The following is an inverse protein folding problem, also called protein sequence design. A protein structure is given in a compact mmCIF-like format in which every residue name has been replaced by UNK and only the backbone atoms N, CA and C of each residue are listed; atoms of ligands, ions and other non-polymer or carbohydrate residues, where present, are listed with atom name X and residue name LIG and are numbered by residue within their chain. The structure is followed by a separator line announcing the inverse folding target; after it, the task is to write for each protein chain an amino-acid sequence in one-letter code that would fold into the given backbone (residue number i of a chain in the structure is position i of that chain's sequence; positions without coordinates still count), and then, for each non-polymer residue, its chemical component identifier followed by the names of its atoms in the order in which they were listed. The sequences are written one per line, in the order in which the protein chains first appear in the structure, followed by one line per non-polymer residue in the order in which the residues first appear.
data_IF_889050463763
#
_entry.id   IF_889050463763
#
_cell.length_a   1.000
_cell.length_b   1.000
_cell.length_c   1.000
_cell.angle_alpha   90.00
_cell.angle_beta   90.00
_cell.angle_gamma   90.00
#
_symmetry.space_group_name_H-M   'P 1'
#
loop_
_entity.id
_entity.type
_entity.pdbx_description
1 polymer ?
#
# COMPACT_ATOMS: atom_id res chain seq x y z
N UNK A 1 -8.63 -20.12 2.53
CA UNK A 1 -9.68 -19.92 1.91
C UNK A 1 -10.43 -20.82 1.42
N UNK A 2 -11.47 -21.71 1.47
CA UNK A 2 -12.32 -23.02 1.19
C UNK A 2 -13.52 -23.01 -0.28
N UNK A 3 -14.02 -21.74 -0.01
CA UNK A 3 -15.33 -21.22 -1.09
C UNK A 3 -14.68 -21.96 -2.82
N UNK A 4 -13.69 -21.27 -3.08
CA UNK A 4 -13.37 -21.31 -4.49
C UNK A 4 -12.87 -22.99 -4.91
N UNK A 5 -12.58 -24.25 -3.76
CA UNK A 5 -12.07 -25.35 -4.46
C UNK A 5 -12.96 -26.01 -4.88
N UNK A 6 -12.90 -26.84 -6.22
CA UNK A 6 -14.06 -27.99 -6.85
C UNK A 6 -13.39 -29.13 -5.82
N UNK A 7 -14.15 -30.06 -5.25
CA UNK A 7 -14.32 -31.48 -5.10
C UNK A 7 -13.28 -32.43 -6.01
N UNK A 8 -12.40 -31.67 -6.72
CA UNK A 8 -11.52 -32.80 -7.57
C UNK A 8 -10.67 -33.00 -6.95
N UNK A 9 -9.31 -33.80 -7.97
CA UNK A 9 -8.33 -34.51 -7.41
C UNK A 9 -7.47 -33.19 -7.45
N UNK A 10 -6.88 -32.61 -6.10
CA UNK A 10 -6.19 -31.07 -6.06
C UNK A 10 -4.93 -31.12 -6.86
N UNK A 11 -4.55 -32.31 -7.09
CA UNK A 11 -3.21 -32.01 -8.31
C UNK A 11 -3.39 -30.94 -9.77
N UNK A 12 -5.18 -31.13 -9.76
CA UNK A 12 -5.85 -29.96 -10.95
C UNK A 12 -5.68 -28.54 -10.46
N UNK A 13 -6.13 -28.59 -9.11
CA UNK A 13 -5.49 -27.00 -9.14
C UNK A 13 -4.00 -26.44 -9.00
N UNK A 14 -3.63 -27.54 -8.43
CA UNK A 14 -2.08 -27.26 -7.97
C UNK A 14 -1.49 -26.62 -9.55
N UNK A 15 -1.26 -27.99 -10.60
CA UNK A 15 -1.15 -27.88 -12.04
C UNK A 15 -2.00 -26.92 -13.12
N UNK A 16 -2.67 -26.45 -12.51
CA UNK A 16 -3.93 -25.88 -13.79
C UNK A 16 -4.68 -24.84 -13.18
N UNK A 17 -4.64 -24.58 -12.02
CA UNK A 17 -5.28 -23.67 -11.26
C UNK A 17 -6.87 -23.60 -11.36
N UNK A 18 -7.24 -24.97 -11.73
CA UNK A 18 -9.03 -25.36 -11.78
C UNK A 18 -9.90 -24.82 -10.34
N UNK A 19 -10.53 -24.06 -10.38
CA UNK A 19 -11.16 -23.20 -9.42
C UNK A 19 -12.07 -22.70 -9.76
N UNK A 20 -13.10 -21.90 -8.89
CA UNK A 20 -13.93 -21.00 -8.47
C UNK A 20 -13.08 -19.19 -8.66
N UNK A 21 -13.50 -19.05 -9.81
CA UNK A 21 -12.81 -17.68 -9.67
C UNK A 21 -13.96 -16.39 -9.85
N UNK A 22 -14.73 -16.55 -10.48
CA UNK A 22 -16.10 -15.86 -10.35
C UNK A 22 -15.79 -13.84 -11.46
N UNK A 23 -16.53 -13.70 -12.13
CA UNK A 23 -16.76 -12.89 -12.97
C UNK A 23 -17.59 -11.49 -12.23
N UNK A 24 -17.90 -10.39 -12.88
CA UNK A 24 -18.82 -9.44 -12.57
C UNK A 24 -18.17 -8.61 -11.79
N UNK A 25 -16.68 -8.57 -11.35
CA UNK A 25 -16.19 -7.92 -10.07
C UNK A 25 -15.99 -6.26 -10.37
N UNK A 26 -15.98 -5.89 -11.30
CA UNK A 26 -16.09 -4.08 -11.14
C UNK A 26 -17.79 -3.91 -10.84
N UNK A 27 -18.41 -4.70 -11.42
CA UNK A 27 -20.02 -4.52 -11.49
C UNK A 27 -20.57 -4.30 -9.82
N UNK A 28 -19.76 -5.72 -9.08
CA UNK A 28 -20.08 -6.00 -7.80
C UNK A 28 -19.43 -4.81 -6.59
N UNK A 29 -17.99 -4.46 -7.43
CA UNK A 29 -17.22 -3.70 -6.38
C UNK A 29 -18.30 -2.42 -6.08
N UNK A 30 -18.43 -1.91 -7.78
CA UNK A 30 -19.34 -0.59 -7.53
C UNK A 30 -20.56 -0.46 -7.12
N UNK A 31 -21.20 -2.07 -7.22
CA UNK A 31 -22.87 -1.44 -6.87
C UNK A 31 -22.51 -1.41 -5.00
N UNK A 32 -21.80 -2.37 -4.19
CA UNK A 32 -21.54 -2.65 -3.11
C UNK A 32 -20.95 -1.42 -2.38
N UNK A 33 -20.09 -0.92 -3.11
CA UNK A 33 -19.71 0.68 -2.23
C UNK A 33 -20.94 1.80 -2.71
N UNK A 34 -21.74 1.73 -4.04
CA UNK A 34 -23.21 2.53 -3.52
C UNK A 34 -23.74 2.21 -2.72
N UNK A 35 -24.42 0.58 -2.83
CA UNK A 35 -25.47 0.69 -1.44
C UNK A 35 -24.64 1.22 0.06
N UNK A 36 -23.35 0.68 0.16
CA UNK A 36 -22.71 1.22 1.58
C UNK A 36 -22.89 2.75 1.87
N UNK A 37 -23.11 3.17 0.67
CA UNK A 37 -23.07 4.65 0.59
C UNK A 37 -24.42 5.40 1.20
N UNK A 38 -25.28 4.75 0.47
CA UNK A 38 -27.18 4.73 0.70
C UNK A 38 -27.35 4.38 1.91
N UNK A 39 -26.81 3.13 2.51
CA UNK A 39 -27.16 3.05 3.77
C UNK A 39 -26.31 3.47 5.01
N UNK A 40 -25.48 4.31 4.72
CA UNK A 40 -24.47 5.35 5.47
C UNK A 40 -23.73 4.68 6.17
N UNK A 41 -23.37 3.35 6.14
CA UNK A 41 -22.30 2.64 6.66
C UNK A 41 -21.32 2.17 6.00
N UNK A 42 -20.13 1.54 6.60
CA UNK A 42 -19.31 1.44 6.12
C UNK A 42 -18.95 0.05 5.26
N UNK A 43 -18.09 -0.48 4.08
CA UNK A 43 -18.12 -1.50 3.71
C UNK A 43 -17.63 -2.24 4.61
N UNK A 44 -17.30 -2.15 5.20
CA UNK A 44 -16.36 -3.29 6.82
C UNK A 44 -17.33 -3.35 7.75
N UNK A 45 -18.75 -2.98 7.32
CA UNK A 45 -19.84 -3.43 8.86
C UNK A 45 -20.69 -3.80 7.94
N UNK A 46 -20.89 -4.33 6.71
CA UNK A 46 -22.37 -4.55 5.98
C UNK A 46 -21.44 -6.13 5.39
N UNK A 47 -22.68 -7.03 5.72
CA UNK A 47 -23.26 -8.38 4.82
C UNK A 47 -24.56 -8.34 3.92
N UNK A 48 -23.68 -8.19 2.48
CA UNK A 48 -24.82 -7.71 1.42
C UNK A 48 -24.53 -9.01 0.34
N UNK A 49 -25.67 -9.29 -0.29
CA UNK A 49 -25.52 -9.92 -1.49
C UNK A 49 -25.97 -9.05 -2.88
N UNK A 50 -25.23 -9.19 -3.58
CA UNK A 50 -25.45 -8.64 -4.86
C UNK A 50 -26.01 -9.34 -5.79
N UNK A 51 -27.04 -8.83 -6.85
CA UNK A 51 -27.58 -9.80 -7.60
C UNK A 51 -27.28 -9.06 -8.95
N UNK A 52 -26.30 -9.39 -9.26
CA UNK A 52 -26.22 -9.02 -10.97
C UNK A 52 -26.74 -9.24 -12.00
N UNK A 53 -27.70 -9.10 -12.37
CA UNK A 53 -29.40 -9.97 -13.50
C UNK A 53 -28.72 -9.13 -14.49
N UNK A 54 -28.54 -9.93 -15.52
CA UNK A 54 -28.57 -9.34 -17.21
C UNK A 54 -28.69 -10.82 -17.97
N UNK A 55 -28.04 -10.81 -19.26
CA UNK A 55 -28.11 -11.76 -20.33
C UNK A 55 -26.82 -12.60 -19.65
N UNK A 56 -26.04 -12.40 -18.67
CA UNK A 56 -25.24 -12.99 -17.87
C UNK A 56 -25.90 -12.52 -16.86
N UNK A 57 -25.87 -13.71 -15.55
CA UNK A 57 -26.53 -13.51 -14.32
C UNK A 57 -25.88 -13.88 -13.49
N UNK A 58 -25.20 -13.22 -12.21
CA UNK A 58 -24.27 -13.70 -11.02
C UNK A 58 -24.98 -13.38 -9.90
N UNK A 59 -24.80 -13.85 -8.70
CA UNK A 59 -24.79 -13.13 -7.56
C UNK A 59 -23.25 -13.57 -6.94
N UNK A 60 -22.91 -12.65 -5.49
CA UNK A 60 -22.21 -12.65 -4.89
C UNK A 60 -22.16 -12.38 -3.59
N UNK A 61 -21.84 -13.49 -2.74
CA UNK A 61 -21.68 -12.83 -1.47
C UNK A 61 -20.48 -11.90 -0.79
N UNK A 62 -20.98 -10.81 -0.20
CA UNK A 62 -19.95 -9.51 0.33
C UNK A 62 -19.86 -9.33 1.72
N UNK A 63 -19.42 -10.03 2.36
CA UNK A 63 -18.97 -10.17 4.29
C UNK A 63 -17.69 -9.18 4.51
N UNK A 64 -18.70 -7.78 4.79
CA UNK A 64 -17.48 -6.87 5.41
C UNK A 64 -16.16 -6.05 4.48
N UNK A 65 -17.23 -5.81 3.24
CA UNK A 65 -16.55 -5.58 2.09
C UNK A 65 -15.32 -6.34 1.12
N UNK A 66 -15.43 -7.52 1.32
CA UNK A 66 -14.55 -8.68 0.52
C UNK A 66 -16.07 -9.80 -0.03
N UNK A 67 -15.83 -10.09 -1.18
CA UNK A 67 -16.27 -11.34 -1.94
C UNK A 67 -15.56 -12.18 -0.80
N UNK A 68 -16.95 -13.34 -0.50
CA UNK A 68 -16.54 -14.59 0.46
C UNK A 68 -17.14 -15.67 -1.09
N UNK A 69 -18.28 -15.24 -1.65
CA UNK A 69 -18.41 -16.59 -2.74
C UNK A 69 -19.06 -15.74 -3.78
N UNK A 70 -19.30 -16.20 -4.61
CA UNK A 70 -19.78 -15.97 -6.19
C UNK A 70 -20.51 -17.16 -6.87
N UNK A 71 -21.49 -16.94 -8.07
CA UNK A 71 -22.13 -18.17 -8.17
C UNK A 71 -21.69 -18.63 -9.84
N UNK A 72 -20.92 -17.96 -9.98
CA UNK A 72 -20.14 -18.45 -11.06
C UNK A 72 -18.69 -18.73 -10.91
N UNK A 73 -17.85 -19.87 -11.65
CA UNK A 73 -17.06 -20.61 -11.43
C UNK A 73 -16.02 -20.38 -12.04
N UNK A 74 -15.39 -21.46 -12.72
CA UNK A 74 -14.39 -21.49 -13.32
C UNK A 74 -14.73 -20.53 -14.97
N UNK A 75 -15.64 -20.81 -15.27
CA UNK A 75 -15.95 -20.04 -16.25
C UNK A 75 -17.69 -19.57 -16.06
N UNK A 76 -18.01 -18.30 -16.78
CA UNK A 76 -19.25 -17.57 -16.47
C UNK A 76 -20.28 -18.63 -16.76
N UNK A 77 -20.00 -19.71 -17.29
CA UNK A 77 -21.25 -20.95 -17.37
C UNK A 77 -22.41 -21.47 -16.16
N UNK A 78 -21.35 -21.45 -14.91
CA UNK A 78 -21.64 -21.88 -13.61
C UNK A 78 -22.27 -21.29 -12.95
N UNK A 79 -23.41 -21.49 -12.09
CA UNK A 79 -24.39 -20.82 -11.73
C UNK A 79 -25.82 -20.46 -11.37
N UNK A 80 -26.08 -19.32 -11.48
CA UNK A 80 -27.51 -19.22 -11.99
C UNK A 80 -28.02 -20.13 -14.04
N UNK A 81 -29.18 -20.42 -14.23
CA UNK A 81 -30.23 -20.05 -15.44
C UNK A 81 -29.65 -18.32 -15.56
N UNK A 82 -29.56 -18.60 -17.45
CA UNK A 82 -29.15 -17.26 -18.28
C UNK A 82 -29.92 -17.23 -19.34
N UNK A 83 -29.09 -16.58 -19.93
CA UNK A 83 -30.19 -16.16 -21.05
C UNK A 83 -30.27 -17.32 -22.19
N UNK A 84 -28.58 -17.39 -22.65
CA UNK A 84 -28.62 -19.15 -23.16
C UNK A 84 -27.61 -19.72 -22.56
N UNK A 85 -27.14 -19.53 -20.90
CA UNK A 85 -26.52 -20.34 -20.67
C UNK A 85 -26.92 -21.43 -19.75
N UNK A 86 -27.05 -22.43 -19.05
CA UNK A 86 -27.10 -23.42 -18.65
C UNK A 86 -28.05 -23.23 -17.07
N UNK A 87 -26.42 -22.57 -16.42
CA UNK A 87 -25.96 -22.48 -15.39
C UNK A 87 -25.86 -23.90 -14.52
N UNK A 88 -25.62 -24.13 -13.66
CA UNK A 88 -25.54 -25.40 -12.87
C UNK A 88 -25.97 -26.97 -13.20
N UNK A 89 -25.51 -28.19 -14.16
CA UNK A 89 -25.82 -28.54 -14.54
C UNK A 89 -25.34 -29.98 -13.60
N UNK A 90 -25.90 -30.90 -13.70
CA UNK A 90 -25.13 -32.07 -13.07
C UNK A 90 -24.05 -32.58 -14.21
N UNK A 91 -22.72 -33.20 -13.46
CA UNK A 91 -21.47 -33.47 -15.06
C UNK A 91 -21.82 -34.88 -15.53
N UNK A 92 -22.59 -35.65 -14.59
CA UNK A 92 -23.28 -37.09 -15.13
C UNK A 92 -24.00 -36.99 -16.57
N UNK A 93 -24.52 -35.72 -16.46
CA UNK A 93 -25.46 -35.67 -17.82
C UNK A 93 -24.39 -35.38 -19.04
N UNK A 94 -23.42 -34.89 -18.73
CA UNK A 94 -22.63 -34.40 -20.39
C UNK A 94 -21.96 -35.55 -20.41
N UNK A 95 -21.21 -36.74 -19.47
CA UNK A 95 -21.04 -37.93 -19.86
C UNK A 95 -22.46 -38.84 -20.11
N UNK A 96 -23.30 -38.97 -20.12
CA UNK A 96 -24.53 -38.88 -20.90
C UNK A 96 -24.89 -39.20 -21.90
N UNK A 97 -24.57 -37.46 -22.51
CA UNK A 97 -24.64 -37.30 -23.44
C UNK A 97 -23.97 -37.19 -24.67
N UNK A 98 -22.24 -37.52 -23.93
CA UNK A 98 -21.65 -37.88 -25.13
C UNK A 98 -22.07 -39.82 -25.02
N UNK A 99 -22.03 -40.14 -24.51
CA UNK A 99 -22.10 -41.94 -24.69
C UNK A 99 -23.27 -42.01 -25.57
N UNK A 100 -24.52 -41.23 -25.15
CA UNK A 100 -25.70 -41.79 -25.64
C UNK A 100 -26.13 -40.84 -27.10
N UNK A 101 -25.39 -39.81 -27.30
CA UNK A 101 -26.12 -38.94 -28.68
C UNK A 101 -24.25 -38.15 -29.15
N UNK A 102 -23.35 -38.94 -28.59
CA UNK A 102 -21.82 -38.80 -29.08
C UNK A 102 -21.67 -37.25 -28.89
N UNK A 103 -22.45 -36.97 -28.41
CA UNK A 103 -21.87 -35.03 -27.88
C UNK A 103 -20.15 -35.13 -28.23
N UNK A 104 -19.67 -34.31 -28.50
CA UNK A 104 -17.85 -34.00 -28.86
C UNK A 104 -18.19 -32.56 -27.80
N UNK A 105 -16.74 -32.63 -27.18
CA UNK A 105 -16.48 -31.67 -26.17
C UNK A 105 -17.56 -30.20 -26.64
N UNK A 106 -16.98 -29.59 -27.91
CA UNK A 106 -17.43 -28.43 -28.72
C UNK A 106 -18.81 -28.48 -28.63
N UNK A 107 -19.73 -29.78 -29.00
CA UNK A 107 -21.20 -29.51 -29.13
C UNK A 107 -21.90 -29.27 -27.59
N UNK A 108 -20.87 -29.43 -26.54
CA UNK A 108 -21.37 -29.82 -25.30
C UNK A 108 -21.22 -28.29 -25.16
N UNK A 109 -20.26 -27.54 -25.31
CA UNK A 109 -19.77 -26.28 -24.61
C UNK A 109 -20.89 -25.37 -25.60
N UNK A 110 -21.19 -25.37 -26.61
CA UNK A 110 -22.20 -25.16 -27.19
C UNK A 110 -24.06 -24.78 -27.10
N UNK A 111 -23.85 -26.07 -26.77
CA UNK A 111 -25.55 -26.63 -25.81
C UNK A 111 -24.94 -25.93 -24.89
N UNK A 112 -24.67 -25.67 -23.66
CA UNK A 112 -24.21 -25.39 -22.48
C UNK A 112 -24.08 -23.67 -22.87
N UNK A 113 -23.37 -22.87 -23.85
CA UNK A 113 -23.70 -21.58 -23.83
C UNK A 113 -24.24 -21.14 -24.65
N UNK A 114 -24.69 -21.65 -25.12
CA UNK A 114 -25.79 -21.06 -26.79
C UNK A 114 -27.44 -21.75 -27.03
N UNK A 115 -27.13 -22.35 -26.43
CA UNK A 115 -28.62 -23.49 -26.92
C UNK A 115 -29.46 -23.88 -25.49
N UNK A 116 -28.86 -23.11 -24.12
CA UNK A 116 -29.52 -23.33 -22.90
C UNK A 116 -30.51 -22.56 -22.37
N UNK A 117 -30.51 -22.58 -20.67
CA UNK A 117 -30.86 -21.24 -20.49
C UNK A 117 -32.38 -21.27 -20.44
N UNK A 118 -32.38 -19.50 -20.28
CA UNK A 118 -34.29 -19.12 -20.63
C UNK A 118 -34.10 -19.37 -22.24
N UNK A 119 -33.72 -19.17 -22.89
CA UNK A 119 -33.63 -19.98 -24.76
C UNK A 119 -34.21 -20.94 -24.97
N UNK A 120 -33.09 -22.36 -24.10
CA UNK A 120 -33.72 -23.63 -24.08
C UNK A 120 -35.01 -23.94 -23.73
N UNK A 121 -35.43 -23.25 -22.09
CA UNK A 121 -36.31 -23.84 -21.36
C UNK A 121 -37.03 -23.26 -22.08
N UNK A 122 -37.23 -22.02 -22.73
CA UNK A 122 -38.73 -21.10 -23.05
C UNK A 122 -39.09 -22.08 -24.11
N UNK A 123 -37.87 -21.87 -24.94
CA UNK A 123 -38.20 -21.96 -26.43
C UNK A 123 -38.57 -20.89 -27.58
N UNK A 124 -38.60 -19.10 -26.83
CA UNK A 124 -39.02 -18.40 -27.55
C UNK A 124 -37.89 -17.24 -27.18
N UNK A 125 -37.33 -17.22 -26.45
CA UNK A 125 -36.17 -16.30 -26.73
C UNK A 125 -34.92 -16.06 -25.15
N UNK A 126 -33.93 -15.51 -25.39
CA UNK A 126 -33.14 -15.28 -24.87
C UNK A 126 -33.33 -13.90 -23.39
N UNK A 127 -34.08 -13.37 -24.58
CA UNK A 127 -34.57 -11.82 -23.34
C UNK A 127 -36.00 -11.98 -22.73
N UNK A 128 -35.26 -11.86 -21.37
CA UNK A 128 -36.33 -11.52 -20.36
C UNK A 128 -37.41 -10.89 -20.77
N UNK A 129 -37.44 -10.05 -21.26
CA UNK A 129 -38.66 -9.02 -21.52
C UNK A 129 -39.59 -9.60 -22.42
N UNK A 130 -39.30 -10.23 -23.52
CA UNK A 130 -40.04 -11.22 -24.74
C UNK A 130 -40.55 -12.59 -23.70
N UNK A 131 -40.23 -13.40 -22.91
CA UNK A 131 -40.26 -13.95 -21.76
C UNK A 131 -41.09 -13.74 -20.97
N UNK A 132 -41.24 -12.33 -20.79
CA UNK A 132 -42.53 -12.03 -19.70
C UNK A 132 -43.85 -11.97 -20.75
N UNK A 133 -43.62 -11.30 -22.12
CA UNK A 133 -44.63 -11.23 -22.53
C UNK A 133 -45.22 -12.55 -23.09
N UNK A 134 -44.49 -13.43 -23.52
CA UNK A 134 -45.25 -14.52 -23.66
C UNK A 134 -45.90 -15.68 -22.72
N UNK A 135 -45.09 -15.41 -21.15
CA UNK A 135 -45.79 -15.84 -19.49
C UNK A 135 -47.32 -15.26 -19.89
N UNK A 136 -47.22 -13.86 -19.91
CA UNK A 136 -48.78 -12.87 -20.12
C UNK A 136 -49.43 -13.53 -21.11
N UNK A 137 -49.22 -14.03 -22.15
CA UNK A 137 -49.43 -14.84 -23.00
C UNK A 137 -50.19 -16.46 -22.68
N UNK A 138 -50.46 -16.89 -21.25
CA UNK A 138 -49.97 -17.96 -20.82
C UNK A 138 -49.20 -19.07 -21.98
N UNK A 139 -47.96 -18.74 -22.13
CA UNK A 139 -47.02 -19.57 -22.86
C UNK A 139 -46.64 -20.27 -21.66
N UNK A 140 -46.55 -21.80 -21.28
CA UNK A 140 -46.46 -22.70 -20.36
C UNK A 140 -45.25 -22.49 -20.19
N UNK A 141 -44.04 -22.75 -21.34
CA UNK A 141 -42.32 -23.10 -21.01
C UNK A 141 -41.67 -21.74 -20.96
N UNK A 142 -42.28 -20.61 -21.30
CA UNK A 142 -41.87 -19.26 -20.88
C UNK A 142 -42.20 -19.03 -19.18
N UNK A 143 -43.39 -19.50 -19.00
CA UNK A 143 -43.98 -19.17 -17.37
C UNK A 143 -42.80 -20.22 -16.51
N UNK A 144 -42.44 -21.24 -16.79
CA UNK A 144 -41.74 -22.57 -16.61
C UNK A 144 -40.38 -21.88 -16.15
N UNK A 145 -39.90 -21.82 -17.18
CA UNK A 145 -38.36 -20.85 -17.59
C UNK A 145 -38.51 -19.28 -16.65
N UNK A 146 -39.25 -18.86 -16.09
CA UNK A 146 -39.21 -17.46 -15.43
C UNK A 146 -39.41 -18.31 -14.12
N UNK A 147 -39.91 -18.95 -13.64
CA UNK A 147 -39.95 -19.49 -12.44
C UNK A 147 -38.80 -20.50 -11.91
N UNK A 148 -37.92 -21.16 -13.25
CA UNK A 148 -36.90 -21.76 -12.94
C UNK A 148 -35.90 -20.74 -12.81
N UNK A 149 -35.33 -19.86 -13.36
CA UNK A 149 -34.66 -18.62 -13.23
C UNK A 149 -34.82 -18.09 -12.26
N UNK A 150 -35.76 -17.64 -11.11
CA UNK A 150 -36.05 -16.71 -9.79
C UNK A 150 -36.21 -17.63 -8.57
N UNK A 151 -35.94 -19.15 -8.79
CA UNK A 151 -36.30 -20.43 -8.22
C UNK A 151 -34.31 -20.63 -7.84
N UNK A 152 -33.55 -20.45 -9.20
CA UNK A 152 -32.34 -20.67 -8.92
C UNK A 152 -31.91 -18.87 -8.05
N UNK A 153 -32.42 -18.00 -8.57
CA UNK A 153 -31.58 -16.42 -7.82
C UNK A 153 -32.29 -16.90 -6.12
N UNK A 154 -33.15 -16.96 -5.70
CA UNK A 154 -33.34 -17.47 -4.21
C UNK A 154 -32.87 -18.84 -3.65
N UNK A 155 -32.89 -19.95 -4.67
CA UNK A 155 -31.99 -20.55 -3.87
C UNK A 155 -30.44 -20.03 -3.39
N UNK A 156 -29.62 -19.66 -4.36
CA UNK A 156 -28.11 -19.02 -3.85
C UNK A 156 -28.61 -17.73 -2.95
N UNK A 157 -29.46 -17.01 -3.06
CA UNK A 157 -29.38 -15.89 -1.94
C UNK A 157 -29.51 -17.11 -0.27
N UNK A 158 -30.78 -17.48 -0.41
CA UNK A 158 -30.63 -18.43 0.93
C UNK A 158 -29.26 -18.91 1.14
N UNK A 159 -28.59 -19.72 0.23
CA UNK A 159 -27.29 -20.03 0.29
C UNK A 159 -26.27 -19.30 1.02
N UNK A 160 -26.19 -17.75 0.58
CA UNK A 160 -25.07 -16.96 0.42
C UNK A 160 -25.65 -16.50 1.96
N UNK A 161 -26.89 -16.30 2.64
CA UNK A 161 -27.50 -15.65 4.22
C UNK A 161 -26.87 -17.07 5.08
N UNK A 162 -26.89 -18.37 4.35
CA UNK A 162 -26.31 -19.25 5.29
C UNK A 162 -24.81 -19.17 5.82
N UNK A 163 -24.10 -19.05 4.29
CA UNK A 163 -22.68 -19.08 4.40
C UNK A 163 -21.86 -17.62 5.42
N UNK A 164 -22.62 -16.50 4.97
CA UNK A 164 -22.17 -15.65 5.94
C UNK A 164 -22.44 -15.49 7.09
N UNK A 165 -23.86 -16.39 7.47
CA UNK A 165 -24.38 -16.04 8.96
C UNK A 165 -25.19 -15.22 9.57
N UNK A 166 -25.68 -14.32 8.58
CA UNK A 166 -26.23 -12.78 8.88
C UNK A 166 -26.32 -12.09 6.53
N UNK A 167 -27.27 -10.87 6.80
CA UNK A 167 -27.66 -10.40 5.44
C UNK A 167 -28.22 -8.68 6.26
N UNK A 168 -27.72 -7.81 5.69
CA UNK A 168 -27.67 -6.27 5.68
C UNK A 168 -28.49 -5.87 4.71
N UNK A 169 -28.14 -6.36 3.57
CA UNK A 169 -29.04 -6.04 2.34
C UNK A 169 -28.66 -7.01 1.24
N UNK A 170 -29.87 -6.59 0.30
CA UNK A 170 -30.07 -7.24 -1.28
C UNK A 170 -29.86 -6.45 -2.18
N UNK A 171 -28.88 -6.61 -3.18
CA UNK A 171 -28.67 -4.99 -4.24
C UNK A 171 -28.61 -5.82 -5.60
N UNK A 172 -30.16 -5.47 -6.03
CA UNK A 172 -30.48 -5.96 -7.94
C UNK A 172 -29.88 -4.87 -8.45
N UNK A 173 -28.66 -5.24 -9.58
CA UNK A 173 -28.27 -4.68 -10.50
C UNK A 173 -28.52 -5.58 -11.83
N UNK A 174 -27.51 -4.89 -12.96
CA UNK A 174 -27.66 -5.40 -14.58
C UNK A 174 -28.87 -5.26 -14.96
N UNK A 175 -29.35 -5.47 -16.41
CA UNK A 175 -30.03 -4.93 -17.17
C UNK A 175 -31.78 -5.41 -16.49
N UNK A 176 -31.59 -6.95 -16.33
CA UNK A 176 -33.07 -7.32 -15.90
C UNK A 176 -32.85 -6.90 -14.22
N UNK A 177 -32.04 -7.01 -13.45
CA UNK A 177 -32.11 -6.46 -12.38
C UNK A 177 -32.52 -5.08 -11.91
N UNK A 178 -31.88 -4.43 -12.77
CA UNK A 178 -32.76 -2.95 -12.57
C UNK A 178 -33.99 -2.87 -13.23
N UNK A 179 -34.07 -3.57 -14.75
CA UNK A 179 -35.50 -3.03 -15.65
C UNK A 179 -36.56 -4.02 -15.07
N UNK A 180 -36.69 -5.38 -14.40
CA UNK A 180 -37.80 -5.87 -14.12
C UNK A 180 -38.43 -6.05 -12.63
N UNK A 181 -39.29 -5.03 -12.51
CA UNK A 181 -40.04 -5.54 -10.87
C UNK A 181 -40.35 -6.90 -10.82
N UNK A 182 -40.93 -7.60 -11.83
CA UNK A 182 -41.26 -8.81 -11.38
C UNK A 182 -40.86 -9.73 -11.01
N UNK A 183 -38.99 -9.93 -11.71
CA UNK A 183 -38.64 -10.52 -11.19
C UNK A 183 -38.04 -10.44 -9.88
N UNK A 184 -37.37 -9.53 -9.84
CA UNK A 184 -37.24 -9.01 -8.47
C UNK A 184 -38.49 -9.43 -7.46
N UNK A 185 -39.52 -8.96 -7.43
CA UNK A 185 -40.98 -10.05 -6.47
C UNK A 185 -40.52 -11.42 -6.43
N UNK A 186 -40.47 -11.91 -8.02
CA UNK A 186 -40.13 -13.58 -8.01
C UNK A 186 -39.16 -13.88 -7.12
N UNK A 187 -38.33 -13.60 -7.56
CA UNK A 187 -36.98 -14.07 -6.90
C UNK A 187 -36.62 -13.63 -5.68
N UNK A 188 -37.58 -12.78 -4.72
CA UNK A 188 -37.41 -12.89 -3.13
C UNK A 188 -38.71 -13.72 -2.42
N UNK A 189 -39.53 -13.97 -3.16
CA UNK A 189 -40.81 -14.81 -2.44
C UNK A 189 -40.77 -15.68 -1.76
N UNK A 190 -41.21 -15.51 -0.85
CA UNK A 190 -40.82 -16.18 0.43
C UNK A 190 -39.57 -16.10 1.17
N UNK A 191 -39.01 -15.24 1.26
CA UNK A 191 -37.87 -15.07 2.12
C UNK A 191 -38.18 -14.12 3.03
N UNK A 192 -39.25 -13.74 3.54
CA UNK A 192 -40.07 -13.49 4.48
C UNK A 192 -39.38 -13.93 5.82
N UNK A 193 -38.74 -15.31 5.99
CA UNK A 193 -38.29 -15.86 7.03
C UNK A 193 -36.60 -15.87 7.47
N UNK A 194 -36.06 -14.50 6.03
CA UNK A 194 -34.98 -14.39 6.12
C UNK A 194 -34.78 -12.93 6.37
N UNK A 195 -36.09 -12.12 6.64
CA UNK A 195 -36.52 -10.51 6.97
C UNK A 195 -36.22 -9.53 5.86
N UNK A 196 -36.76 -10.60 4.94
CA UNK A 196 -36.98 -9.33 3.85
C UNK A 196 -38.03 -9.32 3.18
N UNK A 197 -38.90 -7.99 3.62
CA UNK A 197 -40.00 -7.87 3.15
C UNK A 197 -39.96 -6.78 2.30
N UNK A 198 -40.76 -7.28 1.31
CA UNK A 198 -40.76 -6.29 -0.21
C UNK A 198 -42.09 -5.17 -0.23
N UNK A 199 -41.59 -3.80 -0.65
CA UNK A 199 -42.94 -2.72 -0.54
C UNK A 199 -43.08 -3.17 -2.48
N UNK A 200 -44.29 -3.24 -2.57
CA UNK A 200 -44.74 -3.44 -4.20
C UNK A 200 -44.85 -2.51 -4.90
N UNK A 201 -45.38 -0.88 -4.37
CA UNK A 201 -45.00 0.24 -4.73
C UNK A 201 -43.49 0.34 -5.44
N UNK A 202 -42.51 0.81 -4.07
CA UNK A 202 -41.54 1.08 -3.88
C UNK A 202 -40.60 0.33 -5.55
N UNK A 203 -41.36 -1.24 -5.36
CA UNK A 203 -40.51 -2.23 -6.02
C UNK A 203 -40.75 -1.73 -7.75
N UNK A 204 -42.30 -1.31 -8.62
CA UNK A 204 -42.73 -1.20 -9.58
C UNK A 204 -41.99 0.14 -10.05
N UNK A 205 -41.38 1.41 -8.76
CA UNK A 205 -41.27 2.76 -9.40
C UNK A 205 -39.90 2.58 -9.28
N UNK A 206 -38.97 1.90 -8.73
CA UNK A 206 -37.69 1.47 -8.83
C UNK A 206 -36.71 1.15 -10.32
N UNK A 207 -38.31 0.67 -11.52
CA UNK A 207 -37.72 0.11 -12.81
C UNK A 207 -37.37 1.96 -13.59
N UNK A 208 -35.98 1.52 -13.90
CA UNK A 208 -35.51 2.33 -15.06
C UNK A 208 -34.87 3.53 -14.20
N UNK A 209 -35.25 3.33 -12.71
CA UNK A 209 -34.41 4.81 -12.27
C UNK A 209 -32.73 4.74 -11.87
N UNK A 210 -31.97 5.98 -12.28
CA UNK A 210 -31.14 6.36 -12.46
C UNK A 210 -30.47 6.59 -11.08
N UNK A 211 -31.27 6.27 -10.01
CA UNK A 211 -30.89 6.62 -8.06
C UNK A 211 -30.58 5.33 -7.97
N UNK A 212 -30.21 5.17 -6.76
CA UNK A 212 -30.19 4.10 -5.87
C UNK A 212 -31.57 3.78 -5.27
N UNK A 213 -32.47 3.03 -5.49
CA UNK A 213 -33.85 2.72 -4.82
C UNK A 213 -33.96 1.66 -4.14
N UNK A 214 -34.19 2.20 -2.48
CA UNK A 214 -34.83 1.29 -1.76
C UNK A 214 -36.19 0.47 -1.92
N UNK A 215 -35.88 -0.83 -2.29
CA UNK A 215 -37.48 -1.28 -2.64
C UNK A 215 -38.05 -2.42 -1.51
N UNK A 216 -37.01 -2.32 -0.14
CA UNK A 216 -38.20 -3.10 0.98
C UNK A 216 -39.14 -2.47 1.50
N UNK A 217 -39.67 -2.66 2.14
CA UNK A 217 -40.30 -1.98 3.71
C UNK A 217 -39.73 -1.08 4.43
N UNK A 218 -39.99 -0.33 5.61
CA UNK A 218 -39.28 0.71 6.31
C UNK A 218 -39.08 -0.77 7.48
N UNK A 219 -40.01 -1.80 7.70
CA UNK A 219 -39.85 -2.63 9.06
C UNK A 219 -39.50 -3.98 8.25
N UNK A 220 -38.66 -4.21 7.02
CA UNK A 220 -37.84 -4.86 7.06
C UNK A 220 -36.27 -5.01 7.56
N UNK A 221 -36.59 -6.24 8.31
CA UNK A 221 -34.87 -6.38 8.87
C UNK A 221 -33.86 -6.53 7.83
N UNK A 222 -33.67 -6.49 6.50
CA UNK A 222 -32.78 -6.54 5.40
C UNK A 222 -33.01 -5.82 4.73
N UNK A 223 -32.59 -4.65 4.10
CA UNK A 223 -33.09 -3.76 3.13
C UNK A 223 -32.77 -4.00 1.71
N UNK A 224 -33.61 -4.11 1.13
CA UNK A 224 -33.56 -4.15 -0.91
C UNK A 224 -33.49 -3.04 -1.46
N UNK A 225 -32.26 -3.17 -1.75
CA UNK A 225 -32.00 -2.04 -2.91
C UNK A 225 -31.74 -2.35 -4.82
N UNK A 226 -32.26 -1.67 -5.14
CA UNK A 226 -31.99 -1.53 -6.75
C UNK A 226 -30.72 0.06 -7.07
N UNK A 227 -29.64 -0.74 -7.73
CA UNK A 227 -28.91 0.03 -8.07
C UNK A 227 -28.07 -0.16 -9.35
N UNK A 228 -28.55 0.89 -10.24
CA UNK A 228 -27.88 1.23 -11.40
C UNK A 228 -26.23 0.90 -11.63
N UNK A 229 -25.61 -0.23 -12.81
CA UNK A 229 -24.67 -0.56 -12.38
C UNK A 229 -24.03 0.70 -13.51
N UNK A 230 -22.82 1.35 -13.10
CA UNK A 230 -21.68 1.92 -13.66
C UNK A 230 -20.24 1.26 -13.78
N UNK A 231 -19.65 0.54 -14.78
CA UNK A 231 -19.10 0.01 -14.42
C UNK A 231 -17.64 0.62 -15.36
N UNK A 232 -18.08 1.30 -16.30
CA UNK A 232 -17.11 2.28 -17.00
C UNK A 232 -16.90 3.11 -15.73
N UNK A 233 -17.45 3.58 -14.56
CA UNK A 233 -17.30 4.72 -13.86
C UNK A 233 -16.21 3.82 -12.89
N UNK A 234 -16.36 2.54 -12.70
CA UNK A 234 -15.71 1.80 -11.79
C UNK A 234 -14.05 2.08 -12.38
N UNK A 235 -14.01 1.09 -13.62
CA UNK A 235 -13.18 1.11 -14.63
C UNK A 235 -12.03 2.24 -14.66
N UNK A 236 -13.11 3.46 -14.69
CA UNK A 236 -12.27 4.92 -14.90
C UNK A 236 -11.13 5.15 -13.08
N UNK A 237 -12.07 4.92 -12.30
CA UNK A 237 -11.83 4.95 -10.43
C UNK A 237 -10.33 4.03 -10.90
N UNK A 238 -10.56 2.96 -10.90
CA UNK A 238 -9.28 2.12 -10.91
C UNK A 238 -8.16 2.62 -11.51
N UNK A 239 -8.48 3.15 -13.10
CA UNK A 239 -7.51 3.23 -13.65
C UNK A 239 -6.59 4.76 -12.80
N UNK A 240 -7.47 5.50 -12.38
CA UNK A 240 -6.52 6.48 -11.73
C UNK A 240 -6.05 6.23 -10.63
N UNK A 241 -6.68 5.23 -9.78
CA UNK A 241 -6.02 5.01 -8.33
C UNK A 241 -4.96 4.09 -8.70
N UNK A 242 -4.49 3.72 -10.24
CA UNK A 242 -3.47 2.88 -10.53
C UNK A 242 -2.21 3.72 -11.22
N UNK A 243 -2.72 4.64 -11.87
CA UNK A 243 -1.95 5.81 -12.55
C UNK A 243 -1.25 6.60 -11.10
N UNK A 244 -1.69 7.09 -10.07
CA UNK A 244 -1.46 7.54 -8.65
C UNK A 244 -0.52 6.83 -7.90
N UNK A 245 -0.69 5.23 -8.04
CA UNK A 245 0.39 4.53 -7.38
C UNK A 245 1.41 4.54 -8.10
N UNK A 246 1.36 4.14 -9.13
CA UNK A 246 2.67 4.41 -10.32
C UNK A 246 3.63 5.22 -10.26
N UNK A 247 2.93 6.68 -10.17
CA UNK A 247 3.65 7.99 -10.19
C UNK A 247 4.39 8.38 -8.97
N UNK A 248 3.69 7.90 -7.51
CA UNK A 248 4.02 7.98 -6.62
C UNK A 248 5.33 7.14 -6.23
N UNK A 249 5.52 5.80 -6.72
CA UNK A 249 6.42 4.58 -7.32
C UNK A 249 7.47 5.13 -7.60
N UNK A 250 7.21 5.93 -8.88
CA UNK A 250 8.28 6.04 -9.53
C UNK A 250 9.41 7.50 -9.06
N UNK A 251 8.70 8.54 -8.63
CA UNK A 251 9.43 9.39 -7.78
C UNK A 251 9.82 8.75 -6.72
N UNK A 252 9.66 7.96 -6.04
CA UNK A 252 10.26 7.57 -4.31
C UNK A 252 11.72 6.65 -4.94
N UNK A 253 11.77 5.61 -5.98
CA UNK A 253 12.40 5.34 -6.69
C UNK A 253 13.37 5.94 -7.28
N UNK A 254 13.34 7.07 -7.97
CA UNK A 254 13.92 7.80 -8.64
C UNK A 254 14.82 8.60 -7.13
N UNK A 255 13.82 8.84 -6.13
CA UNK A 255 14.59 9.60 -5.20
C UNK A 255 15.31 9.31 -4.29
N UNK A 256 15.12 7.72 -4.52
CA UNK A 256 16.30 6.72 -3.66
C UNK A 256 17.77 6.19 -4.78
N UNK A 257 17.66 6.49 -5.87
CA UNK A 257 19.14 6.60 -6.36
C UNK A 257 19.78 8.22 -6.70
N UNK A 258 19.47 8.98 -6.45
CA UNK A 258 19.92 10.48 -5.95
C UNK A 258 21.45 10.34 -4.93
N UNK A 259 22.83 10.21 -5.82
CA UNK A 259 23.48 9.81 -4.34
C UNK A 259 24.10 11.77 -3.75
N UNK A 260 24.49 11.17 -3.05
CA UNK A 260 25.92 12.32 -2.11
C UNK A 260 27.08 12.19 -1.90
N UNK A 261 27.72 12.94 -1.73
CA UNK A 261 29.24 12.62 -1.28
C UNK A 261 29.72 12.27 0.24
N UNK A 262 29.99 10.99 0.22
CA UNK A 262 30.83 10.65 1.85
C UNK A 262 32.23 11.26 2.14
N UNK A 263 32.26 11.96 3.20
CA UNK A 263 33.40 12.45 3.60
C UNK A 263 33.94 12.30 4.85
N UNK A 264 34.81 12.01 4.84
CA UNK A 264 35.58 11.13 6.37
C UNK A 264 36.62 12.31 6.66
N UNK A 265 36.06 12.69 7.58
CA UNK A 265 36.56 13.51 8.95
C UNK A 265 37.21 12.98 10.31
N UNK A 266 38.63 13.63 9.87
CA UNK A 266 39.90 13.26 10.48
C UNK A 266 39.35 13.84 12.27
N UNK A 267 40.30 13.76 13.24
CA UNK A 267 40.09 14.54 14.28
C UNK A 267 40.77 15.82 14.47
N UNK A 268 40.03 16.32 15.00
CA UNK A 268 39.81 17.97 14.79
C UNK A 268 39.22 19.02 15.82
N UNK A 269 39.08 20.08 16.13
CA UNK A 269 39.35 20.86 17.03
C UNK A 269 38.43 22.43 16.76
N UNK A 270 37.50 22.87 17.45
CA UNK A 270 37.02 23.67 17.58
C UNK A 270 37.08 24.55 18.65
N UNK A 271 37.75 25.64 18.36
CA UNK A 271 37.66 26.93 19.58
C UNK A 271 37.01 28.55 19.25
N UNK A 272 37.17 28.49 20.82
CA UNK A 272 36.35 30.47 20.76
C UNK A 272 38.19 31.55 20.69
N UNK A 273 37.23 32.60 20.36
CA UNK A 273 38.59 33.86 20.59
C UNK A 273 39.61 33.76 21.05
N UNK A 274 38.75 33.72 22.52
CA UNK A 274 39.66 33.51 24.01
C UNK A 274 40.63 32.26 23.59
N UNK A 275 40.07 30.84 23.49
CA UNK A 275 40.95 30.45 23.77
C UNK A 275 42.11 30.09 22.68
N UNK A 276 41.88 30.50 21.28
CA UNK A 276 42.90 31.23 19.96
C UNK A 276 44.26 31.63 21.25
N UNK A 277 43.40 32.94 21.66
CA UNK A 277 44.97 33.82 22.01
C UNK A 277 45.64 33.29 23.40
N UNK A 278 44.76 32.25 24.03
CA UNK A 278 45.64 31.35 24.82
C UNK A 278 46.24 30.46 24.38
N UNK A 279 46.42 30.32 23.43
CA UNK A 279 47.23 29.02 22.94
C UNK A 279 47.67 28.91 21.56
N UNK A 280 47.98 30.69 20.93
CA UNK A 280 48.58 30.68 19.97
C UNK A 280 49.56 32.58 20.52
N UNK A 281 48.93 33.18 21.32
CA UNK A 281 49.21 34.46 21.82
C UNK A 281 48.13 35.45 21.42
N UNK A 282 48.13 36.32 22.39
CA UNK A 282 46.94 37.53 22.19
C UNK A 282 46.87 38.24 21.31
N UNK A 283 45.90 38.43 20.58
CA UNK A 283 45.46 38.84 19.16
C UNK A 283 45.04 37.97 18.63
N UNK A 284 45.42 36.82 18.53
CA UNK A 284 45.92 36.15 17.34
C UNK A 284 44.44 35.42 16.75
N UNK A 285 44.54 35.55 15.67
CA UNK A 285 43.46 35.09 14.14
C UNK A 285 43.68 34.42 13.87
N UNK A 286 42.68 32.72 13.86
CA UNK A 286 42.80 31.66 12.77
C UNK A 286 43.36 31.92 11.34
N UNK A 287 44.22 31.30 11.03
CA UNK A 287 45.29 31.10 9.87
C UNK A 287 44.69 30.21 8.39
N UNK A 288 43.69 30.51 7.69
CA UNK A 288 42.77 29.86 7.01
C UNK A 288 43.79 29.18 6.09
N UNK A 289 44.04 27.72 5.90
CA UNK A 289 44.94 26.74 4.70
C UNK A 289 44.41 26.25 3.76
N UNK A 290 43.04 25.88 3.92
CA UNK A 290 42.33 25.06 2.96
C UNK A 290 41.11 25.33 3.03
N UNK A 291 39.78 25.59 2.03
CA UNK A 291 38.45 25.52 2.45
C UNK A 291 38.07 24.21 2.53
N UNK A 292 37.31 23.98 3.36
CA UNK A 292 36.07 22.80 3.59
C UNK A 292 35.33 22.87 2.57
N UNK A 293 34.54 21.49 2.18
CA UNK A 293 33.01 20.89 1.88
C UNK A 293 32.06 22.03 2.00
N UNK A 294 31.45 22.40 3.26
CA UNK A 294 31.09 23.11 3.96
C UNK A 294 30.93 24.33 4.03
N UNK A 295 30.22 25.43 3.30
CA UNK A 295 30.86 26.46 2.83
C UNK A 295 31.20 27.70 4.13
N UNK A 296 31.75 28.23 4.14
CA UNK A 296 32.54 29.37 4.96
C UNK A 296 33.50 28.24 6.14
N UNK A 297 33.25 27.30 6.51
CA UNK A 297 34.37 26.34 6.98
C UNK A 297 35.50 26.07 6.31
N UNK A 298 36.80 26.18 7.34
CA UNK A 298 38.29 25.86 6.46
C UNK A 298 38.53 25.36 7.54
N UNK A 299 39.74 24.22 7.21
CA UNK A 299 41.20 24.01 7.82
C UNK A 299 42.10 25.39 8.16
N UNK A 300 42.81 25.26 8.96
CA UNK A 300 43.59 26.32 9.74
C UNK A 300 44.92 26.14 9.65
N UNK A 301 46.14 26.68 9.34
CA UNK A 301 47.43 26.39 9.67
C UNK A 301 47.70 25.73 10.92
N UNK A 302 47.06 26.07 11.83
CA UNK A 302 47.16 25.93 13.58
C UNK A 302 47.17 24.69 13.83
N UNK A 303 47.48 24.19 14.33
CA UNK A 303 47.52 22.72 15.14
C UNK A 303 48.14 22.73 16.64
N UNK A 304 47.52 21.59 17.30
CA UNK A 304 47.54 21.57 18.64
C UNK A 304 47.44 19.88 19.31
N UNK A 305 48.10 20.11 20.50
CA UNK A 305 48.27 18.92 20.95
C UNK A 305 47.12 18.68 22.09
N UNK A 306 46.04 17.01 21.76
CA UNK A 306 45.36 16.81 23.03
C UNK A 306 45.93 16.16 23.71
N UNK A 307 46.04 16.64 25.01
CA UNK A 307 46.49 15.70 26.01
C UNK A 307 45.40 15.23 26.96
N UNK A 308 45.11 14.04 27.18
CA UNK A 308 44.69 12.98 28.36
C UNK A 308 45.63 12.81 29.44
N UNK A 309 44.24 11.96 30.54
CA UNK A 309 45.22 11.56 31.31
C UNK A 309 46.15 10.09 31.55
N UNK A 310 46.21 9.57 30.12
CA UNK A 310 47.13 8.98 29.64
C UNK A 310 47.96 8.83 28.79
N UNK A 311 48.05 9.77 28.19
CA UNK A 311 48.80 10.38 26.84
C UNK A 311 48.47 11.85 25.91
N UNK A 312 48.85 11.68 24.98
CA UNK A 312 48.71 13.10 23.97
C UNK A 312 48.44 12.32 22.28
N UNK A 313 47.58 13.21 21.44
CA UNK A 313 47.90 13.20 20.33
C UNK A 313 47.95 14.38 19.41
N UNK A 314 49.27 14.31 18.99
CA UNK A 314 50.03 15.56 18.40
C UNK A 314 49.50 16.34 16.91
N UNK A 315 49.91 17.47 17.26
CA UNK A 315 49.25 18.07 15.54
C UNK A 315 47.74 17.55 14.77
N UNK A 316 46.79 17.98 15.97
CA UNK A 316 45.45 17.91 15.49
C UNK A 316 44.93 19.17 15.15
N UNK A 317 44.29 19.27 13.68
CA UNK A 317 43.74 20.69 12.90
C UNK A 317 42.78 21.32 13.62
N UNK A 318 43.26 22.64 13.59
CA UNK A 318 42.29 23.34 13.97
C UNK A 318 41.12 24.05 12.84
N UNK A 319 39.88 23.86 12.98
CA UNK A 319 39.26 24.56 12.12
C UNK A 319 38.35 25.24 12.27
N UNK A 320 37.88 26.70 11.48
CA UNK A 320 37.48 27.84 11.39
C UNK A 320 36.29 28.07 10.68
N UNK A 321 35.31 28.94 10.79
CA UNK A 321 35.24 30.37 12.00
C UNK A 321 35.72 29.65 13.08
N UNK A 322 35.93 30.76 14.25
CA UNK A 322 36.08 30.19 15.46
C UNK A 322 34.53 30.43 16.17
N UNK A 323 34.32 29.46 16.79
CA UNK A 323 32.96 29.34 17.64
C UNK A 323 32.58 29.40 19.08
N UNK A 324 30.67 29.61 19.50
CA UNK A 324 30.96 29.84 20.99
C UNK A 324 31.58 29.36 22.21
N UNK A 325 32.38 28.17 21.42
CA UNK A 325 32.69 26.99 22.62
C UNK A 325 33.66 26.26 22.31
N UNK A 326 34.33 25.75 23.11
CA UNK A 326 35.42 24.90 22.34
C UNK A 326 34.86 23.30 22.12
N UNK A 327 35.20 22.66 21.24
CA UNK A 327 34.94 21.24 21.38
C UNK A 327 36.32 20.79 20.38
N UNK A 328 36.72 19.58 20.87
CA UNK A 328 37.40 18.29 20.02
C UNK A 328 37.07 16.94 20.05
N UNK A 329 37.13 16.78 18.88
CA UNK A 329 36.23 15.49 17.94
C UNK A 329 36.93 14.35 18.13
N UNK A 330 37.32 13.45 17.83
CA UNK A 330 37.95 12.23 18.18
C UNK A 330 37.67 10.91 17.71
N UNK A 331 38.22 10.14 17.31
CA UNK A 331 37.94 9.14 16.89
C UNK A 331 37.71 7.70 17.80
N UNK A 332 36.88 6.83 17.59
CA UNK A 332 36.40 6.09 19.02
C UNK A 332 37.83 5.29 19.48
N UNK A 333 39.09 4.86 18.13
CA UNK A 333 40.04 4.16 19.04
C UNK A 333 40.92 5.27 19.70
N UNK A 334 41.25 6.51 19.54
CA UNK A 334 41.67 7.46 20.42
C UNK A 334 41.54 7.53 21.77
N UNK A 335 40.46 7.61 22.05
CA UNK A 335 40.14 7.40 23.52
C UNK A 335 41.07 7.05 24.19
N UNK A 336 41.51 5.21 24.14
CA UNK A 336 42.18 4.64 24.64
C UNK A 336 43.87 5.32 25.27
N UNK A 337 44.02 6.05 23.53
CA UNK A 337 45.58 7.04 23.95
C UNK A 337 45.23 7.75 25.08
N UNK A 338 44.71 9.06 24.34
CA UNK A 338 44.03 9.81 25.64
C UNK A 338 43.91 8.99 27.24
N UNK A 339 43.10 8.56 27.49
CA UNK A 339 42.16 7.70 28.53
C UNK A 339 41.15 9.03 28.77
N UNK A 340 40.88 9.40 28.14
CA UNK A 340 39.29 9.96 28.04
C UNK A 340 38.43 9.02 27.45
N UNK A 341 36.79 9.10 27.90
CA UNK A 341 36.10 8.13 27.41
C UNK A 341 34.60 9.16 27.18
N UNK A 342 35.16 9.69 25.28
CA UNK A 342 34.10 10.58 25.06
C UNK A 342 32.76 9.95 24.69
N UNK A 343 31.69 10.20 24.59
CA UNK A 343 30.22 10.04 24.27
C UNK A 343 30.10 10.28 22.75
N UNK A 344 29.63 9.48 21.75
CA UNK A 344 28.78 9.67 20.79
C UNK A 344 27.70 10.87 20.32
N UNK A 345 27.99 12.08 20.38
CA UNK A 345 27.62 13.33 20.09
C UNK A 345 27.30 14.13 18.55
N UNK A 346 26.23 14.94 18.54
CA UNK A 346 26.21 15.72 17.75
C UNK A 346 27.11 16.99 18.19
N UNK A 347 28.22 17.37 16.60
CA UNK A 347 28.47 18.31 17.19
C UNK A 347 28.12 19.63 17.66
N UNK A 348 28.48 20.09 18.45
CA UNK A 348 28.14 21.23 19.00
C UNK A 348 26.94 20.64 20.63
N UNK A 349 26.89 19.54 20.81
CA UNK A 349 26.00 18.97 22.15
C UNK A 349 27.36 18.58 23.13
N UNK A 350 27.97 19.60 23.73
CA UNK A 350 28.84 19.51 24.96
C UNK A 350 28.44 19.13 26.20
N UNK A 351 27.36 19.32 26.42
CA UNK A 351 26.91 18.71 27.67
C UNK A 351 26.88 17.05 28.07
N UNK A 352 27.58 17.47 29.33
CA UNK A 352 27.93 16.13 30.43
C UNK A 352 29.06 15.16 29.22
N UNK A 353 30.03 16.14 28.77
CA UNK A 353 31.17 15.53 28.20
C UNK A 353 32.61 15.55 28.56
N UNK A 354 33.46 14.89 28.90
CA UNK A 354 34.89 14.90 29.14
C UNK A 354 35.29 15.95 28.80
N UNK A 355 36.49 16.51 29.66
CA UNK A 355 37.56 17.64 29.06
C UNK A 355 38.85 16.76 28.36
N UNK A 356 39.74 17.85 28.55
CA UNK A 356 41.23 17.26 28.22
C UNK A 356 42.25 18.80 28.26
N UNK A 357 43.05 18.76 28.40
CA UNK A 357 44.16 20.06 27.84
C UNK A 357 44.52 19.83 26.81
N UNK A 358 44.53 20.89 25.65
CA UNK A 358 44.75 21.46 24.35
C UNK A 358 46.31 22.32 25.02
N UNK A 359 47.49 22.07 24.48
CA UNK A 359 48.32 22.42 24.29
C UNK A 359 49.03 23.08 22.79
N UNK A 360 49.55 24.72 22.81
CA UNK A 360 49.42 24.89 21.62
C UNK A 360 51.05 25.96 21.61
N UNK A 361 51.18 26.38 20.59
CA UNK A 361 52.76 27.44 21.01
C UNK A 361 53.11 28.42 22.09
N UNK A 362 52.01 29.02 22.35
CA UNK A 362 52.20 29.89 23.13
C UNK A 362 51.97 29.81 24.26
N UNK A 363 50.81 28.83 24.63
CA UNK A 363 50.35 28.25 25.92
C UNK A 363 49.37 27.07 25.96
N UNK A 364 48.79 27.16 27.09
CA UNK A 364 47.89 25.31 27.09
C UNK A 364 46.36 26.10 27.55
N UNK A 365 45.63 25.75 27.36
CA UNK A 365 44.36 25.43 28.36
C UNK A 365 43.37 24.50 28.71
N UNK A 366 43.25 24.29 29.78
CA UNK A 366 42.43 22.97 30.17
C UNK A 366 40.78 23.27 29.56
N UNK A 367 40.13 22.22 29.04
CA UNK A 367 38.82 22.53 28.56
C UNK A 367 38.22 21.57 29.97
N UNK A 368 37.25 22.13 30.61
CA UNK A 368 36.05 20.66 31.54
C UNK A 368 35.09 19.57 31.03
N UNK A 369 35.00 20.36 29.25
CA UNK A 369 34.11 19.84 28.69
C UNK A 369 34.51 19.99 27.47
N UNK A 370 34.08 19.04 26.32
CA UNK A 370 33.71 19.49 24.86
C UNK A 370 34.54 18.55 24.23
N UNK A 371 34.77 17.06 24.64
CA UNK A 371 35.43 15.85 24.13
C UNK A 371 34.39 15.07 23.70
N UNK A 372 34.65 14.76 22.43
CA UNK A 372 33.48 13.83 21.47
C UNK A 372 34.27 12.74 20.85
N UNK A 373 33.18 12.38 20.35
CA UNK A 373 33.22 11.23 19.37
C UNK A 373 31.87 11.75 18.38
N UNK A 374 32.25 11.92 17.40
CA UNK A 374 31.11 12.50 16.36
C UNK A 374 30.07 11.83 15.97
N UNK A 375 28.79 12.01 16.22
CA UNK A 375 28.26 11.43 15.54
C UNK A 375 27.58 11.13 14.10
N UNK A 376 27.84 10.23 12.97
CA UNK A 376 27.53 10.57 11.84
C UNK A 376 26.29 10.98 11.23
N UNK A 377 26.54 12.11 10.37
CA UNK A 377 25.31 13.00 9.84
C UNK A 377 25.54 13.24 8.42
N UNK A 378 24.74 13.87 7.73
CA UNK A 378 23.83 14.11 6.39
C UNK A 378 23.65 15.96 6.82
N UNK A 379 24.92 16.82 6.28
CA UNK A 379 24.22 18.18 6.30
C UNK A 379 22.91 18.32 4.63
N UNK A 380 22.08 19.01 4.74
CA UNK A 380 21.60 19.04 3.73
C UNK A 380 20.98 20.59 3.44
N UNK A 381 20.18 21.27 2.67
CA UNK A 381 19.63 22.22 2.69
C UNK A 381 18.00 21.87 2.37
N UNK A 382 17.35 22.82 2.61
CA UNK A 382 15.58 22.38 3.01
C UNK A 382 15.43 21.73 1.65
N UNK A 383 15.84 22.14 0.69
CA UNK A 383 15.80 21.96 -1.09
C UNK A 383 16.12 20.57 -1.31
N UNK A 384 17.13 20.33 -0.72
CA UNK A 384 18.08 18.60 -0.84
C UNK A 384 17.14 18.05 0.55
N UNK A 385 16.52 18.22 1.34
CA UNK A 385 15.82 17.62 2.62
C UNK A 385 14.51 17.07 1.97
N UNK A 386 13.68 18.24 1.21
CA UNK A 386 12.66 18.11 0.16
C UNK A 386 12.90 16.77 -1.04
N UNK A 387 13.88 17.40 -1.48
CA UNK A 387 14.11 16.33 -2.91
C UNK A 387 14.27 14.98 -2.51
N UNK A 388 14.79 14.73 -1.22
CA UNK A 388 14.65 13.22 -0.39
C UNK A 388 13.69 12.85 0.23
N UNK A 389 12.71 13.69 0.30
CA UNK A 389 11.57 13.61 1.19
C UNK A 389 11.70 12.98 2.53
N UNK A 390 12.49 13.39 2.94
CA UNK A 390 13.60 13.61 4.83
C UNK A 390 13.69 15.01 5.42
N UNK A 391 13.20 14.77 6.77
CA UNK A 391 13.08 16.31 7.80
C UNK A 391 14.40 16.43 8.68
N UNK A 392 14.81 17.41 8.87
CA UNK A 392 15.75 18.03 9.94
C UNK A 392 15.64 16.73 11.16
N UNK A 393 16.93 16.76 11.57
CA UNK A 393 16.66 15.45 12.61
C UNK A 393 15.90 13.88 12.50
N UNK A 394 15.84 13.55 11.46
CA UNK A 394 15.61 12.02 10.74
C UNK A 394 16.45 11.25 11.25
N UNK A 395 16.68 10.13 11.41
CA UNK A 395 17.39 8.98 11.67
C UNK A 395 17.76 8.29 10.06
N UNK A 396 18.53 8.40 9.35
CA UNK A 396 18.55 7.63 7.99
C UNK A 396 19.15 6.00 8.10
N UNK A 397 19.36 4.92 7.29
CA UNK A 397 20.17 4.63 6.87
C UNK A 397 20.91 4.85 5.60
N UNK A 398 21.68 4.64 5.46
CA UNK A 398 22.89 5.68 4.14
C UNK A 398 23.82 4.31 3.25
N UNK A 399 23.37 3.75 2.64
CA UNK A 399 24.18 2.55 1.99
C UNK A 399 25.16 3.97 0.68
N UNK A 400 26.54 2.62 0.91
CA UNK A 400 27.87 3.36 0.34
C UNK A 400 28.52 2.38 -0.23
N UNK A 401 28.74 2.46 -1.65
CA UNK A 401 28.81 1.68 -2.76
C UNK A 401 30.49 1.29 -2.61
N UNK A 402 31.53 0.34 -2.77
CA UNK A 402 32.55 0.19 -3.18
C UNK A 402 33.30 -1.36 -3.16
N UNK A 403 34.48 -1.57 -2.57
CA UNK A 403 34.66 -2.92 -2.89
C UNK A 403 34.15 -3.41 -1.69
N UNK A 404 34.11 -2.72 -0.92
CA UNK A 404 33.06 -3.25 0.60
C UNK A 404 31.72 -2.39 0.55
N UNK A 405 31.08 -3.26 0.29
CA UNK A 405 29.37 -2.62 0.29
C UNK A 405 28.82 -2.74 1.50
N UNK A 406 28.20 -1.37 1.98
CA UNK A 406 27.87 -1.48 3.57
C UNK A 406 26.96 -0.05 3.76
N UNK A 407 25.56 -0.67 4.40
CA UNK A 407 24.86 0.41 5.07
C UNK A 407 24.82 0.77 6.38
N UNK A 408 25.41 2.07 6.36
CA UNK A 408 25.48 2.68 7.94
C UNK A 408 24.26 2.83 8.72
N UNK A 409 23.42 2.47 9.17
CA UNK A 409 22.61 2.95 10.55
C UNK A 409 22.64 3.71 10.86
N UNK A 410 21.78 4.75 11.43
CA UNK A 410 21.72 5.83 12.72
C UNK A 410 22.68 7.35 11.99
N UNK A 411 22.57 7.57 11.05
CA UNK A 411 22.88 8.68 10.01
C UNK A 411 21.71 9.35 10.75
N UNK A 412 22.25 10.79 11.59
CA UNK A 412 21.16 12.47 11.84
C UNK A 412 21.42 13.26 10.45
N UNK A 413 19.85 13.80 10.32
CA UNK A 413 19.96 14.63 9.25
C UNK A 413 20.09 15.99 10.03
N UNK A 414 20.84 16.70 9.18
CA UNK A 414 20.83 18.49 9.16
C UNK A 414 20.32 19.35 8.61
N UNK A 415 18.91 19.76 8.22
CA UNK A 415 18.96 21.13 7.43
C UNK A 415 19.04 21.85 7.86
N UNK A 416 20.01 23.07 6.96
CA UNK A 416 20.04 24.39 6.89
C UNK A 416 20.83 24.75 5.97
N UNK A 417 20.11 25.99 5.62
CA UNK A 417 20.22 27.38 4.08
C UNK A 417 21.49 27.16 3.86
N UNK A 418 22.70 27.34 5.32
CA UNK A 418 23.95 27.24 4.73
C UNK A 418 24.75 25.83 4.61
N UNK A 419 24.20 25.13 4.61
CA UNK A 419 24.64 23.68 4.14
C UNK A 419 25.02 23.03 2.48
N UNK A 420 25.80 22.71 2.74
CA UNK A 420 26.20 21.63 1.48
C UNK A 420 25.93 20.08 1.55
N UNK A 421 25.12 19.63 0.73
CA UNK A 421 25.14 17.96 0.84
C UNK A 421 25.91 17.27 0.79
N UNK A 422 26.25 16.77 1.95
CA UNK A 422 27.63 15.54 2.23
C UNK A 422 26.99 14.78 3.48
N UNK A 423 27.71 13.60 3.53
CA UNK A 423 27.58 13.11 4.79
C UNK A 423 29.05 13.00 5.14
N UNK A 424 29.44 13.03 6.66
CA UNK A 424 29.93 13.22 7.62
C UNK A 424 30.69 11.47 8.21
N UNK A 425 31.43 11.33 8.18
CA UNK A 425 31.95 9.91 8.86
C UNK A 425 33.20 10.08 9.62
N UNK A 426 33.53 9.62 10.36
CA UNK A 426 34.92 9.37 10.95
C UNK A 426 36.00 8.56 10.39
N UNK A 427 37.19 8.94 10.64
CA UNK A 427 38.05 7.52 10.70
C UNK A 427 37.83 6.23 10.61
N UNK A 428 37.52 5.94 11.92
CA UNK A 428 37.32 4.88 12.26
C UNK A 428 36.19 4.06 11.40
N UNK A 429 34.86 4.82 11.33
CA UNK A 429 33.74 4.27 10.06
C UNK A 429 34.19 4.30 9.04
N UNK A 430 35.26 5.13 8.59
CA UNK A 430 35.26 4.95 7.21
C UNK A 430 36.28 3.59 6.79
N UNK A 431 37.60 3.65 8.14
CA UNK A 431 38.76 2.08 7.91
C UNK A 431 37.62 1.18 7.49
N UNK A 432 37.04 1.00 8.77
CA UNK A 432 35.68 -0.41 9.11
C UNK A 432 35.26 -0.32 7.55
N UNK A 433 34.67 0.45 7.09
CA UNK A 433 33.86 0.20 5.51
C UNK A 433 34.34 0.49 4.22
N UNK A 434 35.95 0.44 4.51
CA UNK A 434 37.21 0.68 3.32
C UNK A 434 36.48 1.72 2.40
N UNK A 435 36.39 3.10 2.78
CA UNK A 435 35.38 3.99 2.53
C UNK A 435 36.54 5.54 2.20
N UNK A 436 36.79 5.75 1.48
CA UNK A 436 37.84 7.09 1.10
C UNK A 436 36.64 8.27 0.71
N UNK A 437 37.01 9.46 1.34
CA UNK A 437 36.88 10.75 0.67
C UNK A 437 36.14 10.59 -0.49
N UNK A 438 35.06 11.08 -0.98
CA UNK A 438 34.39 11.66 -2.10
C UNK A 438 33.50 10.24 -2.82
N UNK A 439 33.56 8.89 -1.65
CA UNK A 439 33.26 8.00 -2.38
C UNK A 439 31.23 8.43 -1.92
N UNK A 440 30.39 7.35 -3.03
CA UNK A 440 28.86 8.07 -3.11
C UNK A 440 27.77 7.12 -1.83
N UNK A 441 26.99 8.28 -1.46
CA UNK A 441 26.40 7.69 -0.15
C UNK A 441 24.35 7.72 -1.16
N UNK A 442 23.96 6.74 -0.40
CA UNK A 442 22.53 6.55 -0.99
C UNK A 442 21.45 6.56 0.33
N UNK A 443 20.61 7.18 0.25
CA UNK A 443 19.48 7.03 1.46
C UNK A 443 19.03 5.40 0.99
N UNK A 444 19.19 4.49 1.81
CA UNK A 444 18.59 2.82 1.99
C UNK A 444 16.92 3.28 2.01
N UNK A 445 16.76 4.05 3.62
CA UNK A 445 15.52 4.01 3.89
C UNK A 445 15.73 4.96 5.30
N UNK A 446 14.33 5.40 5.81
CA UNK A 446 14.22 6.33 6.78
C UNK A 446 14.40 5.22 8.54
N UNK A 447 14.84 5.51 9.15
CA UNK A 447 15.25 4.79 10.67
C UNK A 447 13.77 5.12 11.85
N UNK A 448 13.54 6.66 11.81
CA UNK A 448 12.84 7.62 12.47
C UNK A 448 13.10 8.63 12.01
N UNK A 449 11.46 9.45 12.02
CA UNK A 449 11.69 10.63 11.98
C UNK A 449 11.41 11.49 12.76
N UNK A 450 11.41 12.66 13.46
CA UNK A 450 11.49 13.58 14.49
C UNK A 450 9.80 14.08 14.35
#
# INVERSE_FOLDING_TARGET
AYAYLYGLPYELYEKQRIRRYGFDGTSRQYVSLRAAQFLQRRPNELQLVSCHLGNGSSLCAIDHGRSVDTTMGFTPGEGLIMGTRCGNVDAGVLAFLERTEGLTASQSEEMLNKKSGLLGLSGVSSDMREILKAADQDEHRALLALKAYCYAVRKYLGAYVASMGGLDAVVFTGGIGQGSAEIRALSLQGLDCMGITLDEQRNRDACGSDDVCRISTDDSKVTVLVVPADEERMMAREGLRTLSRSYIMHALEAQKQRSFLVEVSAHHIHLTQEHVEALFGPGHQLTKHADLSQPGQYACKEQLAIVGPKGRIERVRVLGPTRKYSQVEIAMTEQFKLGVHPPIRESGDIADTPGCTLEGTAGSVQLERGVICAFRHIHMTPEDALGYGIRDKSIVRVRVTGDRELIFGDVLIRVDPSFALAMHIDTDEANAANVQTGAQGFIDGIQSEA
#
